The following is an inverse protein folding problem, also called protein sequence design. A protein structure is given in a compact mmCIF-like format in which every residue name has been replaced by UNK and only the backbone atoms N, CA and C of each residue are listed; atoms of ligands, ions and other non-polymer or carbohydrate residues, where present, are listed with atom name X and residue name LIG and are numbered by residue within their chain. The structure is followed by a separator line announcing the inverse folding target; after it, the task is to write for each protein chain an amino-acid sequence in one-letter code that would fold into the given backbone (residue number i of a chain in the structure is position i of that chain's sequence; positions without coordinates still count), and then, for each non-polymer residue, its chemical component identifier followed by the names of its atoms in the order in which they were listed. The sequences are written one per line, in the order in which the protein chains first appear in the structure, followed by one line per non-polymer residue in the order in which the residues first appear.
data_IF_336976168012
#
_entry.id   IF_336976168012
#
_cell.length_a   1.000
_cell.length_b   1.000
_cell.length_c   1.000
_cell.angle_alpha   90.00
_cell.angle_beta   90.00
_cell.angle_gamma   90.00
#
_symmetry.space_group_name_H-M   'P 1'
#
loop_
_entity.id
_entity.type
_entity.pdbx_description
1 polymer ?
#
# COMPACT_ATOMS: atom_id res chain seq x y z
N UNK A 1 -50.45 -3.04 45.56
CA UNK A 1 -49.59 -1.76 45.15
C UNK A 1 -48.19 -2.51 44.97
N UNK A 2 -47.86 -3.23 44.00
CA UNK A 2 -46.44 -3.82 43.95
C UNK A 2 -45.19 -2.56 43.72
N UNK A 3 -44.87 -2.11 44.96
CA UNK A 3 -43.55 -1.10 44.43
C UNK A 3 -42.05 -1.96 43.51
N UNK A 4 -42.12 -2.25 42.47
CA UNK A 4 -40.89 -2.95 42.11
C UNK A 4 -39.78 -1.99 42.62
N UNK A 5 -39.74 -2.48 43.31
CA UNK A 5 -37.94 -2.06 43.52
C UNK A 5 -36.61 -2.14 42.38
N UNK A 6 -36.52 -1.21 41.64
CA UNK A 6 -35.86 -0.64 40.33
C UNK A 6 -34.58 -1.21 41.08
N UNK A 7 -33.87 -2.35 41.31
CA UNK A 7 -32.27 -2.79 41.61
C UNK A 7 -31.29 -1.72 40.80
N UNK A 8 -30.35 -0.67 41.88
CA UNK A 8 -29.76 0.61 41.19
C UNK A 8 -28.40 -0.13 40.23
N UNK A 9 -28.12 -1.33 40.78
CA UNK A 9 -26.95 -1.66 40.25
C UNK A 9 -27.07 -1.81 38.33
N UNK A 10 -28.09 -1.97 38.59
CA UNK A 10 -28.71 -2.67 36.90
C UNK A 10 -28.89 -1.33 36.00
N UNK A 11 -29.60 -0.23 36.83
CA UNK A 11 -29.48 0.99 36.24
C UNK A 11 -27.83 1.37 35.61
N UNK A 12 -26.89 1.75 36.63
CA UNK A 12 -25.40 2.53 36.31
C UNK A 12 -25.00 1.62 35.75
N UNK A 13 -25.16 0.53 35.62
CA UNK A 13 -23.98 -0.64 34.70
C UNK A 13 -24.79 -0.02 33.31
N UNK A 14 -26.20 -0.02 33.08
CA UNK A 14 -26.39 0.10 31.84
C UNK A 14 -26.17 1.27 30.75
N UNK A 15 -26.19 2.51 32.27
CA UNK A 15 -25.85 3.76 31.63
C UNK A 15 -24.19 3.94 31.50
N UNK A 16 -23.62 3.48 32.51
CA UNK A 16 -22.25 3.16 32.12
C UNK A 16 -21.50 2.62 30.82
N UNK A 17 -21.93 1.89 30.33
CA UNK A 17 -22.22 0.52 29.19
C UNK A 17 -22.84 1.82 27.51
N UNK A 18 -23.83 2.44 27.95
CA UNK A 18 -24.22 3.01 26.74
C UNK A 18 -23.23 4.87 27.03
N UNK A 19 -22.58 5.05 28.00
CA UNK A 19 -21.33 6.20 28.08
C UNK A 19 -20.59 5.56 27.30
N UNK A 20 -19.56 4.26 27.81
CA UNK A 20 -18.63 4.15 26.98
C UNK A 20 -19.09 3.51 25.64
N UNK A 21 -20.15 2.97 25.17
CA UNK A 21 -20.13 2.81 23.57
C UNK A 21 -20.31 4.14 22.85
N UNK A 22 -21.13 5.48 23.52
CA UNK A 22 -20.91 6.69 22.53
C UNK A 22 -19.18 6.92 22.98
N UNK A 23 -18.69 6.97 23.89
CA UNK A 23 -17.16 7.37 24.09
C UNK A 23 -16.48 6.67 22.85
N UNK A 24 -16.43 5.33 22.79
CA UNK A 24 -16.01 4.92 21.92
C UNK A 24 -15.89 5.84 20.58
N UNK A 25 -17.14 5.67 19.91
CA UNK A 25 -17.46 6.45 18.37
C UNK A 25 -16.57 7.95 18.41
N UNK A 26 -16.53 8.76 19.52
CA UNK A 26 -15.83 9.87 19.91
C UNK A 26 -14.19 9.97 19.45
N UNK A 27 -13.98 9.19 20.20
CA UNK A 27 -12.45 8.36 20.29
C UNK A 27 -12.00 7.89 18.80
N UNK A 28 -12.45 7.60 18.53
CA UNK A 28 -12.44 6.72 17.11
C UNK A 28 -12.62 7.81 16.06
N UNK A 29 -13.93 9.11 15.98
CA UNK A 29 -13.58 9.75 15.36
C UNK A 29 -12.73 10.81 15.24
N UNK A 30 -12.17 11.12 16.37
CA UNK A 30 -10.67 12.04 17.09
C UNK A 30 -9.66 11.00 15.95
N UNK A 31 -9.69 9.93 16.51
CA UNK A 31 -8.31 9.21 15.90
C UNK A 31 -7.62 9.98 14.36
N UNK A 32 -9.26 9.49 13.82
CA UNK A 32 -9.59 9.80 12.42
C UNK A 32 -9.31 11.30 12.16
N UNK A 33 -9.49 12.32 12.78
CA UNK A 33 -9.16 13.66 12.53
C UNK A 33 -7.76 14.16 12.90
N UNK A 34 -7.44 13.80 13.92
CA UNK A 34 -6.19 13.92 14.01
C UNK A 34 -4.94 12.90 13.18
N UNK A 35 -4.69 12.06 13.05
CA UNK A 35 -4.01 11.25 12.17
C UNK A 35 -4.38 11.54 10.88
N UNK A 36 -5.52 11.66 9.98
CA UNK A 36 -5.55 12.88 8.90
C UNK A 36 -5.88 11.32 7.80
N UNK A 37 -7.11 11.50 7.00
CA UNK A 37 -7.77 10.48 6.25
C UNK A 37 -6.40 9.90 5.10
N UNK A 38 -4.86 10.55 5.00
CA UNK A 38 -4.12 10.32 4.07
C UNK A 38 -3.14 9.50 4.64
N UNK A 39 -2.97 9.43 6.76
CA UNK A 39 -2.26 9.05 6.89
C UNK A 39 -2.95 7.58 7.75
N UNK A 40 -3.89 7.23 7.40
CA UNK A 40 -4.89 5.82 7.75
C UNK A 40 -4.39 4.97 6.93
N UNK A 41 -3.78 3.80 7.27
CA UNK A 41 -3.65 2.59 6.24
C UNK A 41 -4.65 2.21 5.93
N UNK A 42 -5.38 2.47 4.83
CA UNK A 42 -6.65 1.72 4.38
C UNK A 42 -6.51 1.04 3.38
N UNK A 43 -7.19 -0.18 3.28
CA UNK A 43 -6.56 -1.14 1.59
C UNK A 43 -6.57 -0.61 0.67
N UNK A 44 -7.49 0.58 0.07
CA UNK A 44 -7.13 1.30 -0.86
C UNK A 44 -5.67 2.11 -0.84
N UNK A 45 -5.22 2.62 0.45
CA UNK A 45 -4.19 2.87 0.08
C UNK A 45 -2.67 2.24 0.08
N UNK A 46 -2.97 1.04 0.73
CA UNK A 46 -2.08 0.05 0.54
C UNK A 46 -1.95 -0.54 -0.88
N UNK A 47 -2.93 -0.73 -1.42
CA UNK A 47 -3.15 -0.90 -3.02
C UNK A 47 -2.25 -0.44 -3.92
N UNK A 48 -2.54 1.03 -3.73
CA UNK A 48 -2.22 2.34 -4.79
C UNK A 48 -0.59 2.39 -4.12
N UNK A 49 0.00 2.12 -3.06
CA UNK A 49 1.14 2.56 -2.83
C UNK A 49 2.19 1.39 -3.44
N UNK A 50 1.36 -0.09 -3.62
CA UNK A 50 2.21 -1.68 -4.21
C UNK A 50 1.91 -0.94 -5.22
N UNK A 51 0.83 -0.25 -6.65
CA UNK A 51 1.13 -0.03 -7.88
C UNK A 51 2.09 0.81 -8.24
N UNK A 52 2.05 1.85 -7.40
CA UNK A 52 3.36 2.83 -7.72
C UNK A 52 4.78 1.92 -7.67
N UNK A 53 4.72 1.15 -6.25
CA UNK A 53 6.26 -0.09 -6.04
C UNK A 53 6.12 -0.88 -7.33
N UNK A 54 5.14 -0.75 -8.03
CA UNK A 54 5.59 -2.02 -9.23
C UNK A 54 5.45 -1.11 -10.29
N UNK A 55 5.16 -0.13 -10.70
CA UNK A 55 5.63 0.63 -12.10
C UNK A 55 6.83 1.68 -11.72
N UNK A 56 7.47 1.45 -10.44
CA UNK A 56 8.85 1.92 -10.36
C UNK A 56 9.69 0.74 -10.47
N UNK A 57 9.64 -0.44 -10.54
CA UNK A 57 9.94 -1.93 -10.82
C UNK A 57 9.84 -2.25 -11.82
N UNK A 58 8.99 -1.91 -13.03
CA UNK A 58 8.64 -1.53 -14.40
C UNK A 58 9.79 -0.78 -15.26
N UNK A 59 9.85 0.61 -14.46
CA UNK A 59 10.82 1.88 -14.95
C UNK A 59 12.04 0.88 -15.60
N UNK A 60 12.62 0.61 -14.12
CA UNK A 60 13.73 0.05 -13.53
C UNK A 60 13.88 -1.07 -14.90
N UNK A 61 13.18 -1.85 -14.80
CA UNK A 61 13.50 -2.84 -15.91
C UNK A 61 13.50 -2.97 -17.21
N UNK A 62 12.99 -1.38 -17.80
CA UNK A 62 13.29 -1.00 -18.66
C UNK A 62 13.77 -0.14 -19.08
N UNK A 63 14.77 0.23 -18.16
CA UNK A 63 16.14 0.87 -18.22
C UNK A 63 16.57 0.21 -18.30
N UNK A 64 17.11 -1.27 -17.47
CA UNK A 64 18.04 -2.10 -17.56
C UNK A 64 18.14 -3.10 -19.48
N UNK A 65 17.17 -3.52 -19.56
CA UNK A 65 16.61 -3.67 -20.77
C UNK A 65 16.94 -2.65 -22.01
N UNK A 66 16.94 -1.77 -22.14
CA UNK A 66 17.63 -0.80 -22.88
C UNK A 66 19.04 -0.46 -23.00
N UNK A 67 19.64 -0.54 -21.49
CA UNK A 67 21.02 -0.99 -21.51
C UNK A 67 21.86 -2.45 -21.98
N UNK A 68 21.10 -3.10 -21.49
CA UNK A 68 21.34 -4.99 -22.51
C UNK A 68 20.96 -4.58 -23.85
N UNK A 69 20.25 -3.74 -24.24
CA UNK A 69 19.77 -4.23 -25.85
C UNK A 69 21.35 -3.36 -26.65
N UNK A 70 21.50 -2.15 -25.82
CA UNK A 70 22.90 -0.82 -26.51
C UNK A 70 23.92 -1.73 -26.61
N UNK A 71 24.35 -2.50 -25.62
CA UNK A 71 25.70 -3.51 -25.56
C UNK A 71 25.43 -4.60 -26.03
N UNK A 72 24.17 -5.76 -26.33
CA UNK A 72 24.45 -6.50 -27.04
C UNK A 72 24.22 -6.00 -29.08
N UNK A 73 23.61 -4.56 -29.12
CA UNK A 73 23.95 -4.00 -30.50
C UNK A 73 25.64 -3.98 -30.64
N UNK A 74 26.05 -3.25 -29.89
CA UNK A 74 27.78 -3.02 -29.73
C UNK A 74 28.24 -4.39 -29.88
N UNK A 75 28.31 -5.70 -29.44
CA UNK A 75 28.77 -6.95 -29.48
C UNK A 75 28.61 -7.68 -30.51
N UNK A 76 27.19 -7.24 -31.63
CA UNK A 76 26.91 -7.68 -32.88
C UNK A 76 27.55 -7.05 -33.66
N UNK A 77 28.00 -5.43 -33.55
CA UNK A 77 28.38 -4.80 -34.54
C UNK A 77 30.08 -4.73 -34.60
N UNK A 78 30.83 -5.46 -33.52
CA UNK A 78 31.78 -5.76 -33.15
C UNK A 78 32.32 -7.27 -34.29
N UNK A 79 31.36 -8.22 -34.11
CA UNK A 79 31.42 -9.73 -34.66
C UNK A 79 31.21 -9.32 -36.18
N UNK A 80 30.67 -8.45 -36.97
CA UNK A 80 30.28 -8.48 -38.25
C UNK A 80 31.85 -8.03 -39.03
N UNK A 81 32.80 -7.00 -38.93
CA UNK A 81 33.47 -6.90 -39.41
C UNK A 81 35.07 -7.78 -39.69
N UNK A 82 34.82 -9.42 -38.47
CA UNK A 82 35.63 -9.96 -38.66
C UNK A 82 35.20 -11.60 -39.56
N UNK A 83 33.81 -11.55 -39.93
CA UNK A 83 33.18 -12.66 -40.59
C UNK A 83 33.77 -12.21 -42.41
N UNK A 84 33.26 -11.08 -42.53
CA UNK A 84 33.57 -10.48 -44.58
C UNK A 84 35.40 -10.28 -44.60
N UNK A 85 36.27 -10.75 -43.55
CA UNK A 85 37.69 -10.68 -43.72
C UNK A 85 38.13 -12.04 -43.67
N UNK A 86 37.23 -13.11 -43.75
CA UNK A 86 37.68 -14.46 -43.92
C UNK A 86 38.01 -14.50 -45.38
N UNK A 87 38.97 -14.97 -46.01
CA UNK A 87 39.15 -14.93 -47.34
C UNK A 87 39.13 -16.54 -47.56
N UNK A 88 38.05 -17.39 -48.22
CA UNK A 88 38.11 -18.36 -48.71
C UNK A 88 38.73 -18.30 -50.14
N UNK A 89 39.54 -19.32 -50.02
CA UNK A 89 40.41 -20.13 -50.84
C UNK A 89 40.27 -20.20 -52.11
#
# INVERSE_FOLDING_TARGET
MSIVESNPSIGLTTISRTVASLAVGVVHTLERAVVGEGRMRTARGNAWEAVCADRARADRRAELDRLVAELAAARAAAAHPQRERQPVG
#
